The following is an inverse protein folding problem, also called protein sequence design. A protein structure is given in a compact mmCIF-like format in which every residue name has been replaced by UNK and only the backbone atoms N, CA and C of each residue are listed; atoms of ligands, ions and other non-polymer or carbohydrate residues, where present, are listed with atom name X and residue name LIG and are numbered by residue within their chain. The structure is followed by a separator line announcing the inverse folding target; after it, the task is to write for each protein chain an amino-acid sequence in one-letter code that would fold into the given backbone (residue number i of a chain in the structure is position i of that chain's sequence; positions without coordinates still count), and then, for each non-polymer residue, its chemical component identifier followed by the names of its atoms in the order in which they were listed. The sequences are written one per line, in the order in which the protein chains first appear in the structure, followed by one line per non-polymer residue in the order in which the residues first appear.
data_IF_543617675313
#
_entry.id   IF_543617675313
#
_cell.length_a   1.000
_cell.length_b   1.000
_cell.length_c   1.000
_cell.angle_alpha   90.00
_cell.angle_beta   90.00
_cell.angle_gamma   90.00
#
_symmetry.space_group_name_H-M   'P 1'
#
loop_
_entity.id
_entity.type
_entity.pdbx_description
1 polymer ?
#
# COMPACT_ATOMS: atom_id res chain seq x y z
N UNK A 1 -10.24 -23.61 25.93
CA UNK A 1 -9.64 -23.87 24.26
C UNK A 1 -10.28 -23.23 22.83
N UNK A 2 -11.38 -23.60 23.21
CA UNK A 2 -13.10 -22.70 21.95
C UNK A 2 -13.06 -21.50 21.62
N UNK A 3 -11.92 -20.22 22.05
CA UNK A 3 -11.91 -19.16 21.64
C UNK A 3 -10.63 -18.65 21.39
N UNK A 4 -9.30 -19.81 21.18
CA UNK A 4 -8.56 -18.59 20.75
C UNK A 4 -7.97 -18.12 19.59
N UNK A 5 -9.05 -18.91 18.45
CA UNK A 5 -8.80 -18.23 17.19
C UNK A 5 -9.70 -17.04 17.43
N UNK A 6 -11.21 -17.22 17.64
CA UNK A 6 -11.93 -15.84 18.04
C UNK A 6 -11.23 -14.45 18.61
N UNK A 7 -10.10 -14.91 19.62
CA UNK A 7 -9.75 -14.25 20.38
C UNK A 7 -8.14 -13.31 19.49
N UNK A 8 -7.78 -14.28 18.64
CA UNK A 8 -7.23 -14.19 17.54
C UNK A 8 -7.59 -13.11 16.60
N UNK A 9 -8.56 -13.44 16.31
CA UNK A 9 -9.62 -12.78 14.86
C UNK A 9 -9.93 -11.37 15.59
N UNK A 10 -10.26 -11.33 16.57
CA UNK A 10 -10.89 -9.76 17.36
C UNK A 10 -9.50 -9.00 17.37
N UNK A 11 -8.28 -9.43 18.09
CA UNK A 11 -7.01 -8.63 17.63
C UNK A 11 -6.85 -8.04 16.66
N UNK A 12 -6.64 -8.85 15.93
CA UNK A 12 -6.38 -8.46 14.52
C UNK A 12 -7.18 -7.63 13.81
N UNK A 13 -8.43 -7.71 14.13
CA UNK A 13 -9.58 -6.61 13.61
C UNK A 13 -9.97 -5.41 14.32
N UNK A 14 -9.44 -4.95 15.76
CA UNK A 14 -9.26 -4.39 16.19
C UNK A 14 -8.09 -3.21 15.96
N UNK A 15 -7.09 -3.81 15.24
CA UNK A 15 -5.25 -3.07 15.20
C UNK A 15 -6.16 -2.80 13.91
N UNK A 16 -6.66 -3.57 12.92
CA UNK A 16 -6.72 -3.31 11.56
C UNK A 16 -7.29 -1.65 11.31
N UNK A 17 -8.76 -1.74 12.02
CA UNK A 17 -9.47 -0.91 11.99
C UNK A 17 -8.57 0.66 12.59
N UNK A 18 -8.01 0.65 13.62
CA UNK A 18 -7.02 1.50 14.11
C UNK A 18 -6.19 1.99 13.46
N UNK A 19 -5.62 0.95 12.56
CA UNK A 19 -3.92 1.38 11.64
C UNK A 19 -4.79 2.20 10.29
N UNK A 20 -5.75 1.38 9.79
CA UNK A 20 -6.42 1.66 8.45
C UNK A 20 -7.71 1.93 8.57
N UNK A 21 -8.49 2.92 9.16
CA UNK A 21 -9.58 3.61 9.40
C UNK A 21 -10.07 4.16 7.86
N UNK A 22 -9.26 4.24 7.00
CA UNK A 22 -9.61 4.32 5.63
C UNK A 22 -10.44 3.20 4.59
N UNK A 23 -9.76 1.94 5.50
CA UNK A 23 -10.24 0.35 4.20
C UNK A 23 -11.06 0.15 5.24
N UNK A 24 -11.74 -1.38 4.67
CA UNK A 24 -12.88 -2.06 5.11
C UNK A 24 -12.26 -3.45 5.24
N UNK A 25 -12.34 -3.77 6.60
CA UNK A 25 -12.57 -5.20 6.74
C UNK A 25 -13.72 -5.68 7.43
N UNK A 26 -14.23 -6.88 7.04
CA UNK A 26 -15.41 -7.37 7.84
C UNK A 26 -15.26 -8.71 7.85
N UNK A 27 -15.68 -9.45 8.82
CA UNK A 27 -16.30 -10.95 9.15
C UNK A 27 -16.98 -11.51 7.65
N UNK A 28 -16.66 -12.84 7.86
CA UNK A 28 -17.78 -13.77 6.88
C UNK A 28 -18.44 -15.13 8.06
N UNK A 29 -19.40 -14.72 8.83
CA UNK A 29 -19.89 -15.53 9.75
C UNK A 29 -20.47 -16.88 9.03
N UNK A 30 -19.96 -17.69 8.06
CA UNK A 30 -20.07 -18.48 7.43
C UNK A 30 -20.10 -20.12 8.18
N UNK A 31 -19.41 -19.97 9.44
CA UNK A 31 -19.37 -21.18 10.46
C UNK A 31 -19.90 -20.51 11.46
N UNK A 32 -20.42 -22.29 12.18
CA UNK A 32 -21.55 -22.23 13.33
C UNK A 32 -22.17 -23.29 13.43
N UNK A 33 -22.95 -23.41 14.88
CA UNK A 33 -24.34 -24.30 14.68
C UNK A 33 -25.32 -23.17 14.28
N UNK A 34 -26.58 -24.04 13.60
CA UNK A 34 -27.71 -23.96 13.33
C UNK A 34 -28.89 -24.50 13.29
N UNK A 35 -30.14 -24.25 13.27
CA UNK A 35 -30.98 -25.33 13.00
C UNK A 35 -31.07 -25.34 12.20
N UNK A 36 -32.06 -26.38 12.04
CA UNK A 36 -31.76 -27.34 10.04
C UNK A 36 -32.20 -26.17 9.07
N UNK A 37 -33.43 -25.24 9.53
CA UNK A 37 -34.24 -24.59 8.65
C UNK A 37 -33.59 -23.78 8.42
N UNK A 38 -32.25 -22.37 9.14
CA UNK A 38 -31.73 -21.80 9.07
C UNK A 38 -30.54 -22.04 8.03
N UNK A 39 -29.89 -23.15 8.33
CA UNK A 39 -28.38 -23.76 7.78
C UNK A 39 -29.52 -24.02 5.69
N UNK A 40 -30.39 -24.45 5.80
CA UNK A 40 -31.23 -24.40 4.34
C UNK A 40 -32.00 -23.27 3.81
N UNK A 41 -32.10 -22.44 4.92
CA UNK A 41 -32.52 -20.95 4.37
C UNK A 41 -31.07 -20.02 3.54
N UNK A 42 -29.89 -20.07 4.63
CA UNK A 42 -28.86 -19.75 3.94
C UNK A 42 -28.32 -19.99 3.53
N UNK A 43 -28.07 -21.32 2.73
CA UNK A 43 -27.73 -22.37 2.07
C UNK A 43 -28.64 -21.73 0.10
N UNK A 44 -29.85 -21.36 0.58
CA UNK A 44 -30.25 -21.29 -0.71
C UNK A 44 -30.03 -19.42 -0.87
N UNK A 45 -30.09 -18.51 0.13
CA UNK A 45 -29.61 -17.10 0.02
C UNK A 45 -27.89 -17.14 -0.47
N UNK A 46 -26.80 -18.09 -0.38
CA UNK A 46 -25.86 -18.53 -0.96
C UNK A 46 -24.93 -18.24 -0.07
N UNK A 47 -24.90 -18.73 1.22
CA UNK A 47 -23.75 -19.47 1.91
C UNK A 47 -23.17 -19.93 1.42
N UNK A 48 -21.15 -19.86 1.12
CA UNK A 48 -21.38 -20.62 0.53
C UNK A 48 -19.97 -20.87 1.68
N UNK A 49 -19.81 -22.61 1.79
CA UNK A 49 -19.15 -23.45 2.95
C UNK A 49 -17.27 -23.28 2.64
N UNK A 50 -16.48 -22.69 3.29
CA UNK A 50 -14.86 -22.84 3.33
C UNK A 50 -14.92 -21.19 3.09
N UNK A 51 -15.28 -20.33 2.91
CA UNK A 51 -15.16 -18.84 2.91
C UNK A 51 -14.22 -18.69 3.79
N UNK A 52 -12.86 -17.50 3.49
CA UNK A 52 -12.29 -17.16 4.60
C UNK A 52 -12.71 -16.23 6.20
N UNK A 53 -12.38 -16.61 7.09
CA UNK A 53 -12.86 -15.79 7.73
C UNK A 53 -13.46 -14.40 8.02
N UNK A 54 -12.24 -13.71 7.10
CA UNK A 54 -11.89 -12.29 7.12
C UNK A 54 -11.57 -11.52 5.87
N UNK A 55 -12.44 -10.47 4.71
CA UNK A 55 -11.98 -9.98 3.82
C UNK A 55 -11.65 -8.65 4.31
N UNK A 56 -10.61 -8.25 3.70
CA UNK A 56 -10.44 -6.53 3.38
C UNK A 56 -10.57 -6.16 1.64
N UNK A 57 -11.44 -5.11 2.16
CA UNK A 57 -11.60 -4.52 0.12
C UNK A 57 -10.12 -3.28 0.63
N UNK A 58 -9.12 -3.74 -0.25
CA UNK A 58 -8.33 -2.61 -0.92
C UNK A 58 -8.07 -1.72 -1.92
N UNK A 59 -7.45 -0.98 -2.09
CA UNK A 59 -7.15 0.38 -3.14
C UNK A 59 -7.32 -0.44 -4.50
N UNK A 60 -8.10 0.14 -5.87
CA UNK A 60 -8.19 -0.50 -7.16
C UNK A 60 -8.99 -1.75 -7.17
N UNK A 61 -10.09 -1.79 -6.37
CA UNK A 61 -11.21 -3.06 -6.75
C UNK A 61 -10.31 -4.11 -6.05
N UNK A 62 -9.06 -4.52 -5.52
CA UNK A 62 -8.55 -5.53 -4.85
C UNK A 62 -8.90 -5.88 -3.93
N UNK A 63 -9.22 -7.72 -3.34
CA UNK A 63 -9.76 -8.12 -2.16
C UNK A 63 -8.52 -9.11 -1.44
N UNK A 64 -8.50 -9.07 -0.52
CA UNK A 64 -7.69 -10.25 0.68
C UNK A 64 -8.33 -10.64 1.09
N UNK A 65 -8.28 -12.04 1.35
CA UNK A 65 -8.78 -12.69 1.86
C UNK A 65 -8.15 -13.36 2.66
N UNK A 66 -8.49 -13.55 3.90
CA UNK A 66 -7.86 -14.42 5.42
C UNK A 66 -8.36 -15.29 6.17
N UNK A 67 -7.79 -16.27 6.35
CA UNK A 67 -8.51 -17.25 6.99
C UNK A 67 -7.78 -17.47 8.03
N UNK A 68 -7.77 -17.47 9.39
CA UNK A 68 -7.39 -17.51 10.82
C UNK A 68 -7.52 -19.26 11.61
N UNK A 69 -6.38 -19.14 11.91
CA UNK A 69 -6.02 -20.31 12.50
C UNK A 69 -5.29 -20.55 14.03
N UNK A 70 -5.06 -21.14 14.75
CA UNK A 70 -4.14 -21.23 15.72
C UNK A 70 -3.65 -22.47 15.42
N UNK A 71 -2.00 -22.74 16.51
CA UNK A 71 -1.55 -23.85 16.78
C UNK A 71 -2.52 -25.14 16.63
N UNK A 72 -1.68 -25.83 15.53
CA UNK A 72 -2.92 -27.16 15.52
C UNK A 72 -3.71 -27.58 14.54
N UNK A 73 -4.53 -26.11 14.35
CA UNK A 73 -5.60 -26.27 13.57
C UNK A 73 -5.25 -26.33 11.87
N UNK A 74 -5.77 -26.98 11.06
CA UNK A 74 -5.46 -26.47 9.56
C UNK A 74 -7.12 -26.59 8.92
N UNK A 75 -7.02 -26.03 7.63
CA UNK A 75 -7.77 -25.24 7.03
C UNK A 75 -8.52 -26.88 6.29
N UNK A 76 -10.11 -26.79 6.27
CA UNK A 76 -10.44 -28.08 5.98
C UNK A 76 -10.32 -28.18 4.44
N UNK A 77 -10.88 -29.14 3.73
CA UNK A 77 -10.93 -29.01 2.22
C UNK A 77 -11.64 -28.22 1.92
N UNK A 78 -13.13 -27.84 1.91
CA UNK A 78 -13.43 -27.23 1.60
C UNK A 78 -12.95 -25.61 1.31
N UNK A 79 -12.46 -24.99 2.98
CA UNK A 79 -11.64 -24.48 2.25
C UNK A 79 -10.35 -23.78 1.42
N UNK A 80 -9.40 -25.16 1.30
CA UNK A 80 -8.48 -25.06 0.45
C UNK A 80 -8.92 -24.74 -0.91
N UNK A 81 -10.15 -25.84 -1.21
CA UNK A 81 -10.78 -25.51 -2.58
C UNK A 81 -11.32 -23.92 -2.84
N UNK A 82 -11.90 -23.53 -1.58
CA UNK A 82 -12.37 -22.01 -1.49
C UNK A 82 -10.99 -21.36 -2.15
N UNK A 83 -9.74 -21.13 -1.56
CA UNK A 83 -8.63 -21.21 -1.54
C UNK A 83 -7.90 -20.59 -2.94
N UNK A 84 -8.28 -22.23 -3.34
CA UNK A 84 -7.84 -22.26 -5.27
C UNK A 84 -8.83 -21.38 -5.64
N UNK A 85 -9.53 -21.42 -5.64
CA UNK A 85 -10.99 -20.98 -6.67
C UNK A 85 -10.56 -19.55 -6.62
N UNK A 86 -10.27 -18.93 -5.37
CA UNK A 86 -10.14 -17.41 -5.26
C UNK A 86 -8.85 -16.75 -5.96
N UNK A 87 -8.20 -18.05 -5.70
CA UNK A 87 -6.24 -17.28 -5.81
C UNK A 87 -6.43 -17.77 -7.63
N UNK A 88 -7.19 -18.44 -8.54
CA UNK A 88 -7.73 -18.61 -9.65
C UNK A 88 -8.40 -17.30 -10.27
N UNK A 89 -9.10 -17.04 -9.63
CA UNK A 89 -10.02 -15.91 -10.02
C UNK A 89 -9.33 -14.55 -9.88
N UNK A 90 -7.70 -14.99 -9.44
CA UNK A 90 -6.84 -13.01 -8.93
C UNK A 90 -6.88 -12.42 -7.84
N UNK A 91 -7.69 -13.13 -6.80
CA UNK A 91 -7.65 -12.63 -6.16
C UNK A 91 -6.59 -13.17 -4.68
N UNK A 92 -6.22 -11.84 -3.69
CA UNK A 92 -5.08 -12.44 -2.42
C UNK A 92 -5.97 -13.36 -1.78
N UNK A 93 -5.17 -14.28 -1.35
CA UNK A 93 -5.60 -15.28 -0.36
C UNK A 93 -4.26 -15.63 0.62
N UNK A 94 -4.57 -15.41 1.86
CA UNK A 94 -4.01 -15.89 2.88
C UNK A 94 -4.39 -16.88 4.32
N UNK A 95 -3.56 -17.93 5.06
CA UNK A 95 -3.54 -18.56 6.08
C UNK A 95 -2.96 -17.44 7.23
N UNK A 96 -2.93 -17.35 8.31
CA UNK A 96 -2.75 -16.28 9.41
C UNK A 96 -2.54 -17.12 10.27
N UNK A 97 -1.95 -17.51 11.37
CA UNK A 97 -1.73 -18.28 12.23
C UNK A 97 -1.28 -17.44 13.69
N UNK A 98 -1.07 -16.34 13.37
CA UNK A 98 -0.73 -15.49 14.89
C UNK A 98 -0.48 -13.71 14.01
N UNK A 99 -1.14 -12.74 15.17
CA UNK A 99 -0.95 -11.30 14.79
C UNK A 99 0.22 -10.94 13.94
N UNK A 100 1.14 -11.18 14.04
CA UNK A 100 2.03 -10.60 13.56
C UNK A 100 1.94 -11.21 12.03
N UNK A 101 1.45 -12.35 11.84
CA UNK A 101 1.34 -12.79 10.32
C UNK A 101 0.40 -12.44 9.74
N UNK A 102 -0.78 -11.86 10.38
CA UNK A 102 -1.70 -10.92 10.28
C UNK A 102 -1.49 -9.34 9.63
N UNK A 103 -0.52 -8.89 10.45
CA UNK A 103 -0.02 -7.64 9.87
C UNK A 103 0.98 -7.87 9.04
N UNK A 104 1.82 -8.64 8.81
CA UNK A 104 2.88 -8.65 8.00
C UNK A 104 1.76 -8.94 5.97
N UNK A 105 0.90 -9.86 6.23
CA UNK A 105 0.24 -9.82 5.26
C UNK A 105 -0.36 -8.18 4.79
N UNK A 106 -1.28 -7.65 5.75
CA UNK A 106 -1.79 -6.11 6.02
C UNK A 106 -0.66 -5.60 4.96
N UNK A 107 0.22 -5.55 5.88
CA UNK A 107 1.68 -4.63 5.08
C UNK A 107 1.89 -4.33 3.89
N UNK A 108 2.05 -6.19 3.96
CA UNK A 108 2.10 -6.35 2.07
C UNK A 108 1.01 -6.21 1.26
N UNK A 109 -0.20 -6.03 1.64
CA UNK A 109 -1.21 -5.81 0.82
C UNK A 109 -1.75 -4.19 0.91
N UNK A 110 -1.52 -3.54 2.00
CA UNK A 110 -1.57 -2.33 1.86
C UNK A 110 -0.53 -0.78 1.65
N UNK A 111 0.26 -1.58 1.52
CA UNK A 111 1.92 -0.59 0.78
C UNK A 111 1.44 -0.91 0.01
N UNK A 112 1.31 0.65 -0.53
CA UNK A 112 1.49 1.35 -1.46
C UNK A 112 2.72 0.12 -2.42
N UNK A 113 1.86 -0.38 -3.80
CA UNK A 113 3.35 -0.57 -4.59
C UNK A 113 4.06 0.12 -4.62
N UNK A 114 5.40 -0.58 -4.12
CA UNK A 114 6.60 0.31 -4.24
C UNK A 114 6.61 1.28 -5.54
N UNK A 115 6.32 2.55 -5.17
CA UNK A 115 6.15 3.34 -6.83
C UNK A 115 7.09 3.21 -7.20
N UNK A 116 7.67 2.58 -8.29
CA UNK A 116 8.59 2.83 -9.12
C UNK A 116 9.13 3.77 -9.31
N UNK A 117 9.16 5.19 -8.41
CA UNK A 117 9.67 6.61 -8.36
C UNK A 117 11.20 5.94 -8.65
N UNK A 118 11.53 6.96 -9.51
CA UNK A 118 12.92 6.47 -10.10
C UNK A 118 13.06 8.37 -9.90
N UNK A 119 14.53 8.71 -10.31
CA UNK A 119 14.80 10.27 -10.54
C UNK A 119 14.44 10.66 -11.82
N UNK A 120 13.83 9.48 -12.69
CA UNK A 120 13.51 9.77 -14.36
C UNK A 120 12.20 10.24 -13.90
N UNK A 121 11.53 9.80 -12.96
CA UNK A 121 10.26 10.17 -12.77
C UNK A 121 9.99 11.84 -12.79
N UNK A 122 10.84 12.12 -11.77
CA UNK A 122 10.89 13.62 -11.28
C UNK A 122 11.51 14.23 -12.32
N UNK A 123 12.87 13.92 -13.13
CA UNK A 123 13.16 14.87 -14.07
C UNK A 123 11.66 15.00 -15.19
N UNK A 124 11.01 13.95 -15.69
CA UNK A 124 9.99 14.02 -16.49
C UNK A 124 9.13 14.94 -16.25
N UNK A 125 8.87 15.20 -14.48
CA UNK A 125 7.90 16.06 -14.34
C UNK A 125 8.09 17.53 -14.14
N UNK A 126 9.08 17.63 -13.88
CA UNK A 126 9.99 18.99 -14.15
C UNK A 126 9.58 19.42 -15.70
N UNK A 127 10.16 18.34 -16.33
CA UNK A 127 10.33 19.24 -17.75
C UNK A 127 8.82 19.62 -18.57
N UNK A 128 8.35 18.21 -18.09
CA UNK A 128 6.61 18.34 -18.02
C UNK A 128 6.14 19.59 -17.51
N UNK A 129 5.88 20.00 -16.42
CA UNK A 129 5.51 21.50 -15.85
C UNK A 129 6.14 22.02 -16.31
N UNK A 130 7.32 22.48 -16.72
CA UNK A 130 7.83 23.79 -17.18
C UNK A 130 7.99 24.02 -18.82
N UNK A 131 7.41 22.88 -19.53
CA UNK A 131 8.36 22.76 -20.57
C UNK A 131 9.32 23.03 -21.10
N UNK A 132 10.24 22.95 -20.32
CA UNK A 132 11.93 22.99 -20.58
C UNK A 132 12.83 22.13 -19.62
N UNK A 133 13.43 21.75 -20.35
CA UNK A 133 14.54 20.41 -19.56
C UNK A 133 14.90 20.75 -18.53
N UNK A 134 15.16 19.95 -17.81
CA UNK A 134 15.62 20.01 -16.36
C UNK A 134 17.19 20.45 -16.40
N UNK A 135 18.29 20.46 -17.10
CA UNK A 135 19.11 21.35 -17.17
C UNK A 135 19.04 22.76 -17.98
N UNK A 136 18.05 23.33 -17.98
CA UNK A 136 18.05 24.99 -18.73
C UNK A 136 18.22 25.53 -17.37
N UNK A 137 18.03 25.31 -15.92
CA UNK A 137 17.77 26.11 -15.25
C UNK A 137 18.22 25.79 -13.53
N UNK A 138 19.14 26.66 -13.34
CA UNK A 138 19.13 26.25 -11.71
C UNK A 138 18.44 26.02 -10.89
N UNK A 139 17.06 26.54 -11.35
CA UNK A 139 16.28 26.56 -10.37
C UNK A 139 14.97 24.91 -10.58
N UNK A 140 15.34 24.57 -11.56
CA UNK A 140 14.68 23.14 -12.31
C UNK A 140 15.42 22.51 -11.07
N UNK A 141 17.10 22.55 -11.36
CA UNK A 141 17.91 21.32 -10.50
C UNK A 141 17.70 21.78 -8.81
N UNK A 142 17.20 22.55 -8.29
CA UNK A 142 17.07 22.99 -6.82
C UNK A 142 15.33 22.03 -6.70
N UNK A 143 14.40 22.30 -7.13
CA UNK A 143 13.29 21.19 -7.42
C UNK A 143 13.82 20.07 -7.30
N UNK A 144 14.06 19.52 -8.47
CA UNK A 144 14.33 18.36 -8.39
C UNK A 144 14.89 17.39 -6.92
N UNK A 145 15.75 18.38 -6.77
CA UNK A 145 17.22 17.96 -5.85
C UNK A 145 16.07 17.70 -4.16
N UNK A 146 15.21 18.65 -4.29
CA UNK A 146 14.31 19.15 -2.94
C UNK A 146 13.24 17.53 -3.17
N UNK A 147 12.64 17.25 -4.22
CA UNK A 147 11.20 16.32 -4.54
C UNK A 147 12.25 14.84 -4.79
N UNK A 148 13.72 14.65 -5.19
CA UNK A 148 14.34 13.30 -4.64
C UNK A 148 14.40 13.20 -3.41
N UNK A 149 14.94 13.93 -2.29
CA UNK A 149 15.18 13.81 -1.13
C UNK A 149 13.95 13.46 -0.45
N UNK A 150 12.85 14.54 -0.84
CA UNK A 150 11.23 14.19 0.07
C UNK A 150 10.86 12.93 -0.41
N UNK A 151 10.92 12.86 -1.03
CA UNK A 151 10.03 11.16 -1.75
C UNK A 151 10.40 9.92 -2.34
N UNK A 152 11.73 10.11 -2.53
CA UNK A 152 12.58 9.53 -3.14
C UNK A 152 14.17 8.86 -2.20
N UNK A 153 13.93 9.82 -1.00
CA UNK A 153 14.82 9.73 -0.12
C UNK A 153 16.66 9.61 -0.98
N UNK A 154 16.76 9.88 -2.04
CA UNK A 154 17.91 10.21 -2.34
C UNK A 154 19.14 10.46 -1.40
N UNK A 155 20.09 9.60 -1.78
CA UNK A 155 21.52 10.41 -1.30
C UNK A 155 22.33 11.51 -2.13
N UNK A 156 23.29 12.17 -1.81
CA UNK A 156 23.61 13.06 -2.68
C UNK A 156 24.20 12.56 -3.56
N UNK A 157 25.02 11.37 -3.45
CA UNK A 157 25.86 10.61 -4.44
C UNK A 157 25.00 9.80 -5.55
N UNK A 158 23.67 10.01 -5.26
CA UNK A 158 22.26 9.22 -6.00
C UNK A 158 22.18 10.33 -7.39
N UNK A 159 21.85 11.23 -6.43
CA UNK A 159 21.28 12.61 -7.73
C UNK A 159 22.71 12.98 -8.44
N UNK A 160 23.99 12.86 -7.89
CA UNK A 160 24.88 13.66 -8.33
C UNK A 160 25.67 12.73 -9.67
N UNK A 161 25.57 11.44 -9.09
CA UNK A 161 25.48 10.79 -10.42
C UNK A 161 24.68 10.75 -11.59
N UNK A 162 23.29 10.50 -11.13
CA UNK A 162 22.12 10.77 -11.83
C UNK A 162 21.82 12.19 -12.79
N UNK A 163 22.59 13.04 -12.30
CA UNK A 163 22.71 14.52 -13.14
C UNK A 163 23.70 14.51 -13.71
N UNK A 164 24.56 13.76 -13.43
CA UNK A 164 26.51 14.05 -14.16
C UNK A 164 26.94 15.15 -13.35
N UNK A 165 26.91 15.69 -12.22
CA UNK A 165 27.29 16.50 -10.98
C UNK A 165 28.14 16.60 -9.99
N UNK A 166 28.84 17.17 -10.04
CA UNK A 166 29.30 16.95 -8.56
C UNK A 166 28.72 17.00 -7.38
N UNK A 167 29.51 16.64 -6.22
CA UNK A 167 28.91 16.28 -5.02
C UNK A 167 28.85 17.90 -4.25
N UNK A 168 29.40 18.64 -4.59
CA UNK A 168 29.44 19.98 -3.82
C UNK A 168 28.01 20.84 -4.96
N UNK A 169 27.97 20.50 -6.35
CA UNK A 169 26.86 21.31 -6.81
C UNK A 169 25.69 20.55 -6.06
N UNK A 170 25.63 19.10 -5.97
CA UNK A 170 24.39 18.95 -5.32
C UNK A 170 23.64 19.21 -3.97
N UNK A 171 24.94 19.52 -3.39
CA UNK A 171 24.90 20.37 -1.52
C UNK A 171 24.46 21.19 -1.89
N UNK A 172 25.22 22.16 -2.86
CA UNK A 172 24.33 23.56 -3.23
C UNK A 172 22.74 23.48 -3.45
N UNK A 173 22.44 23.07 -4.37
CA UNK A 173 21.04 22.84 -4.63
C UNK A 173 20.10 22.56 -3.33
N UNK A 174 20.61 21.61 -3.07
CA UNK A 174 19.68 21.01 -1.34
C UNK A 174 19.58 22.19 -0.71
N UNK A 175 20.58 22.66 0.04
CA UNK A 175 20.67 23.85 0.45
C UNK A 175 19.83 24.70 0.24
N UNK A 176 19.54 25.26 -1.68
CA UNK A 176 19.39 26.41 -1.78
C UNK A 176 17.69 26.04 -1.87
N UNK A 177 17.66 24.86 -2.22
CA UNK A 177 16.03 24.35 -2.27
C UNK A 177 15.08 24.43 -0.52
N UNK A 178 16.01 24.83 0.23
CA UNK A 178 15.05 24.19 1.47
C UNK A 178 15.44 25.96 1.84
N UNK A 179 16.30 26.64 1.59
CA UNK A 179 16.20 28.69 1.41
C UNK A 179 15.11 29.31 0.87
N UNK A 180 14.83 28.83 -0.07
CA UNK A 180 13.81 29.30 -1.58
C UNK A 180 12.33 28.54 -1.05
N UNK A 181 12.34 27.56 -0.15
CA UNK A 181 10.58 26.82 -0.26
C UNK A 181 9.64 28.29 0.70
N UNK A 182 10.30 29.70 1.51
CA UNK A 182 9.54 29.90 1.57
C UNK A 182 9.47 31.62 0.63
N UNK A 183 9.61 31.43 -0.16
CA UNK A 183 9.47 32.23 -1.18
C UNK A 183 8.55 32.06 -2.17
N UNK A 184 7.07 32.43 -1.93
CA UNK A 184 6.04 32.52 -2.76
C UNK A 184 6.00 31.96 -4.35
N UNK A 185 6.66 32.67 -5.05
CA UNK A 185 6.90 32.20 -6.66
C UNK A 185 7.93 30.55 -6.67
N UNK A 186 8.63 30.22 -6.03
CA UNK A 186 9.56 29.50 -6.27
C UNK A 186 8.51 27.45 -5.49
N UNK A 187 7.56 28.26 -4.00
CA UNK A 187 7.00 27.47 -3.13
C UNK A 187 5.88 26.93 -4.43
N UNK A 188 5.20 28.07 -5.45
CA UNK A 188 4.07 27.49 -6.45
C UNK A 188 5.51 26.45 -7.29
N UNK A 189 5.77 26.83 -8.17
CA UNK A 189 6.41 26.07 -8.94
C UNK A 189 7.16 24.78 -8.11
N UNK A 190 7.48 24.23 -7.11
CA UNK A 190 8.11 23.27 -6.52
C UNK A 190 6.23 22.62 -5.97
N UNK A 191 5.36 23.29 -5.39
CA UNK A 191 3.99 22.43 -5.13
C UNK A 191 3.35 22.00 -6.65
N UNK A 192 3.55 22.70 -7.59
CA UNK A 192 3.27 22.05 -9.24
C UNK A 192 3.59 20.70 -9.88
N UNK A 193 4.84 20.90 -9.50
CA UNK A 193 6.07 19.93 -10.23
C UNK A 193 5.51 18.60 -8.75
N UNK A 194 5.69 19.11 -7.74
CA UNK A 194 5.62 17.93 -6.27
C UNK A 194 3.93 16.87 -7.28
N UNK A 195 2.90 18.06 -7.24
CA UNK A 195 1.72 17.25 -7.94
C UNK A 195 1.74 16.62 -8.67
N UNK A 196 2.42 17.09 -9.80
CA UNK A 196 2.39 16.89 -11.21
C UNK A 196 3.11 15.06 -10.97
N UNK A 197 4.25 14.81 -10.36
CA UNK A 197 5.28 14.04 -10.08
C UNK A 197 4.15 12.64 -9.02
N UNK A 198 3.20 13.41 -7.92
CA UNK A 198 2.71 12.48 -7.18
C UNK A 198 1.59 11.63 -8.01
N UNK A 199 0.93 12.18 -8.88
CA UNK A 199 -0.32 12.35 -10.11
C UNK A 199 0.41 10.39 -11.09
N UNK A 200 1.97 11.38 -11.49
CA UNK A 200 2.39 10.16 -12.24
C UNK A 200 2.55 8.61 -10.98
N UNK A 201 2.83 9.30 -9.93
CA UNK A 201 3.14 7.66 -9.70
C UNK A 201 2.42 7.06 -8.51
N UNK A 202 0.96 7.57 -8.61
CA UNK A 202 -0.29 6.67 -8.43
C UNK A 202 -0.37 5.24 -9.45
#
# INVERSE_FOLDING_TARGET
MKHQESTLQTTCVRWFRYQYPQLVIYAVPNGGSRNVREAQRLKAEGVLAGVADLVVLLPQGKSLYIEMKVKGNRQTQNQKDFQNKAIALGHTYAVCYTFEEFQKVIEKSTAKPARNITLEHIRQSVEISTGEPLKSSPQYLKVFCGIAKKHYNATNKEIAKYLQKSLSSISYYVKQNSQLTDSKGYKLLFKDIENSFLERCK
#
